data_IF_927746205491
#
_entry.id   IF_927746205491
#
_cell.length_a   1.000
_cell.length_b   1.000
_cell.length_c   1.000
_cell.angle_alpha   90.00
_cell.angle_beta   90.00
_cell.angle_gamma   90.00
#
_symmetry.space_group_name_H-M   'P 1'
#
loop_
_entity.id
_entity.type
_entity.pdbx_description
1 polymer ?
#
# COMPACT_ATOMS: atom_id res chain seq x y z
N UNK A 1 -19.95 -31.59 2.55
CA UNK A 1 -21.43 -30.81 1.74
C UNK A 1 -21.73 -30.99 0.58
N UNK A 2 -22.76 -30.91 -0.35
CA UNK A 2 -22.83 -30.80 -1.68
C UNK A 2 -24.23 -29.49 -1.51
N UNK A 3 -24.17 -28.69 -2.41
CA UNK A 3 -25.11 -27.59 -3.07
C UNK A 3 -25.21 -27.68 -4.17
N UNK A 4 -26.65 -28.28 -4.52
CA UNK A 4 -26.71 -28.67 -5.78
C UNK A 4 -27.16 -27.55 -6.66
N UNK A 5 -27.81 -26.38 -5.71
CA UNK A 5 -28.50 -24.98 -6.68
C UNK A 5 -27.29 -24.45 -7.26
N UNK A 6 -26.21 -24.07 -6.25
CA UNK A 6 -24.75 -23.47 -5.99
C UNK A 6 -24.13 -23.95 -7.43
N UNK A 7 -23.85 -25.16 -7.48
CA UNK A 7 -23.09 -26.37 -8.71
C UNK A 7 -24.22 -25.84 -10.25
N UNK A 8 -25.64 -26.11 -10.07
CA UNK A 8 -25.95 -25.86 -11.25
C UNK A 8 -25.82 -24.34 -12.19
N UNK A 9 -26.01 -23.07 -10.84
CA UNK A 9 -25.57 -22.05 -11.65
C UNK A 9 -24.49 -21.37 -11.95
N UNK A 10 -23.29 -22.03 -11.30
CA UNK A 10 -21.89 -22.15 -11.49
C UNK A 10 -21.74 -22.38 -13.41
N UNK A 11 -22.28 -23.93 -13.51
CA UNK A 11 -22.15 -24.61 -14.12
C UNK A 11 -23.08 -23.85 -15.85
N UNK A 12 -24.04 -23.00 -15.64
CA UNK A 12 -24.85 -22.19 -16.10
C UNK A 12 -23.64 -21.20 -16.33
N UNK A 13 -22.80 -20.42 -15.70
CA UNK A 13 -22.55 -19.28 -16.00
C UNK A 13 -20.98 -19.93 -16.54
N UNK A 14 -20.78 -21.26 -16.57
CA UNK A 14 -19.56 -21.48 -17.52
C UNK A 14 -18.38 -21.66 -16.21
N UNK A 15 -18.57 -21.34 -14.95
CA UNK A 15 -17.76 -21.29 -14.20
C UNK A 15 -17.07 -22.70 -13.77
N UNK A 16 -15.96 -22.94 -13.64
CA UNK A 16 -15.18 -24.09 -12.65
C UNK A 16 -15.76 -24.03 -11.43
N UNK A 17 -15.31 -25.28 -10.80
CA UNK A 17 -16.00 -25.42 -9.67
C UNK A 17 -14.51 -25.68 -9.30
N UNK A 18 -13.82 -25.26 -8.30
CA UNK A 18 -12.28 -25.78 -7.61
C UNK A 18 -12.97 -25.94 -5.73
N UNK A 19 -11.97 -26.97 -5.58
CA UNK A 19 -12.61 -27.29 -3.96
C UNK A 19 -11.14 -27.42 -3.56
N UNK A 20 -10.92 -26.85 -2.19
CA UNK A 20 -9.80 -26.91 -1.42
C UNK A 20 -9.29 -28.39 -0.75
N UNK A 21 -8.40 -29.24 -0.95
CA UNK A 21 -7.77 -30.32 -0.16
C UNK A 21 -8.50 -30.56 1.11
N UNK A 22 -8.80 -31.93 1.22
CA UNK A 22 -9.57 -32.23 2.56
C UNK A 22 -8.60 -32.36 3.63
N UNK A 23 -8.87 -31.75 4.32
CA UNK A 23 -8.47 -31.51 5.87
C UNK A 23 -7.44 -30.42 5.49
N UNK A 24 -7.23 -29.46 5.17
CA UNK A 24 -6.17 -28.37 4.60
C UNK A 24 -6.90 -26.85 4.89
N UNK A 25 -6.28 -26.95 5.90
CA UNK A 25 -7.08 -25.22 6.29
C UNK A 25 -6.56 -24.16 5.38
N UNK A 26 -4.89 -24.25 5.15
CA UNK A 26 -4.27 -23.14 4.12
C UNK A 26 -4.12 -23.34 2.91
N UNK A 27 -4.96 -24.06 2.14
CA UNK A 27 -5.24 -24.16 0.77
C UNK A 27 -5.43 -23.16 0.24
N UNK A 28 -5.82 -21.62 0.50
CA UNK A 28 -6.41 -20.77 0.14
C UNK A 28 -5.32 -19.54 0.65
N UNK A 29 -4.16 -19.26 1.13
CA UNK A 29 -3.36 -18.07 1.34
C UNK A 29 -3.66 -16.78 1.23
N UNK A 30 -4.46 -16.83 -0.01
CA UNK A 30 -4.81 -15.34 -0.40
C UNK A 30 -6.32 -14.78 0.27
N UNK A 31 -7.16 -15.80 0.67
CA UNK A 31 -8.29 -15.27 1.39
C UNK A 31 -7.76 -15.59 3.03
N UNK A 32 -6.88 -16.16 3.38
CA UNK A 32 -6.34 -16.23 5.23
C UNK A 32 -5.79 -14.72 4.62
N UNK A 33 -5.17 -14.69 4.13
CA UNK A 33 -4.21 -13.26 4.42
C UNK A 33 -5.37 -12.64 4.21
N UNK A 34 -6.14 -11.96 3.44
CA UNK A 34 -7.33 -11.19 3.69
C UNK A 34 -8.10 -11.12 4.99
N UNK A 35 -8.57 -12.39 5.60
CA UNK A 35 -9.33 -12.15 6.54
C UNK A 35 -8.05 -11.84 8.16
N UNK A 36 -7.00 -12.03 7.68
CA UNK A 36 -6.17 -11.93 9.19
C UNK A 36 -6.54 -10.21 8.40
N UNK A 37 -6.35 -9.48 7.60
CA UNK A 37 -6.34 -8.17 7.39
C UNK A 37 -7.44 -7.43 8.47
N UNK A 38 -8.35 -7.96 7.96
CA UNK A 38 -9.68 -7.49 8.51
C UNK A 38 -9.44 -7.81 9.89
N UNK A 39 -9.48 -8.41 10.39
CA UNK A 39 -9.27 -9.03 12.34
C UNK A 39 -8.35 -8.30 12.66
N UNK A 40 -6.86 -7.69 12.11
CA UNK A 40 -6.12 -7.27 12.55
C UNK A 40 -5.96 -5.59 12.09
N UNK A 41 -6.95 -5.25 11.88
CA UNK A 41 -6.80 -3.96 11.30
C UNK A 41 -7.37 -3.12 12.81
N UNK A 42 -6.78 -1.80 13.25
CA UNK A 42 -7.05 -1.17 14.30
C UNK A 42 -8.20 -0.69 14.38
N UNK A 43 -9.18 -0.70 13.64
CA UNK A 43 -10.56 -0.39 13.06
C UNK A 43 -11.25 -1.45 13.69
N UNK A 44 -11.02 -2.36 13.83
CA UNK A 44 -12.05 -3.96 14.48
C UNK A 44 -12.53 -3.74 15.94
N UNK A 45 -13.63 -3.78 16.19
CA UNK A 45 -14.30 -3.49 17.27
C UNK A 45 -14.15 -4.72 18.48
N UNK A 46 -13.34 -4.02 19.49
CA UNK A 46 -12.89 -5.26 20.26
C UNK A 46 -13.78 -6.14 21.05
N UNK A 47 -15.68 -5.62 20.89
CA UNK A 47 -16.09 -6.29 22.02
C UNK A 47 -17.79 -6.61 20.97
N UNK A 48 -17.14 -6.70 19.61
CA UNK A 48 -17.82 -7.75 18.48
C UNK A 48 -18.99 -6.40 17.99
N UNK A 49 -19.80 -6.99 17.14
CA UNK A 49 -20.89 -5.85 16.88
C UNK A 49 -22.17 -5.83 17.49
N UNK A 50 -22.73 -4.74 17.37
CA UNK A 50 -24.27 -4.60 17.96
C UNK A 50 -24.93 -5.47 17.42
N UNK A 51 -24.90 -5.43 15.82
CA UNK A 51 -26.41 -5.91 15.06
C UNK A 51 -25.72 -6.44 13.47
N UNK A 52 -26.27 -7.11 12.80
CA UNK A 52 -26.16 -7.03 11.65
C UNK A 52 -26.20 -6.55 10.40
N UNK A 53 -26.51 -5.39 10.88
CA UNK A 53 -26.59 -3.72 9.78
C UNK A 53 -25.06 -3.44 10.30
N UNK A 54 -24.45 -3.38 11.54
CA UNK A 54 -23.37 -2.67 11.56
C UNK A 54 -22.33 -3.54 11.31
N UNK A 55 -22.26 -5.06 11.51
CA UNK A 55 -21.36 -5.28 10.58
C UNK A 55 -21.07 -4.87 9.17
N UNK A 56 -22.31 -5.04 8.45
CA UNK A 56 -22.27 -4.73 6.78
C UNK A 56 -21.94 -3.49 6.29
N UNK A 57 -22.01 -2.45 7.44
CA UNK A 57 -21.57 -0.90 7.12
C UNK A 57 -19.96 -0.98 7.30
N UNK A 58 -19.70 -1.21 8.67
CA UNK A 58 -18.46 -1.78 9.24
C UNK A 58 -17.45 -2.52 7.51
N UNK A 59 -18.06 -3.73 7.17
CA UNK A 59 -17.42 -4.72 6.24
C UNK A 59 -17.25 -3.52 4.94
N UNK A 60 -18.33 -2.76 4.95
CA UNK A 60 -18.15 -1.85 3.10
C UNK A 60 -17.29 -0.91 3.44
N UNK A 61 -17.38 -0.21 4.75
CA UNK A 61 -16.24 0.96 5.18
C UNK A 61 -14.94 0.53 5.14
N UNK A 62 -14.65 -0.81 5.81
CA UNK A 62 -13.32 -1.36 5.52
C UNK A 62 -13.17 -1.81 3.81
N UNK A 63 -13.71 -2.03 3.32
CA UNK A 63 -13.47 -2.49 1.71
C UNK A 63 -13.40 -1.60 1.06
N UNK A 64 -13.79 -0.51 1.05
CA UNK A 64 -13.69 0.87 0.41
C UNK A 64 -12.11 1.36 1.21
N UNK A 65 -12.27 1.22 2.49
CA UNK A 65 -10.93 1.61 3.02
C UNK A 65 -9.35 1.23 2.74
N UNK A 66 -9.36 -0.29 2.31
CA UNK A 66 -8.78 -1.24 1.67
C UNK A 66 -8.43 -1.06 0.09
N UNK A 67 -9.75 -1.33 -0.54
CA UNK A 67 -8.99 -0.94 -2.10
C UNK A 67 -8.73 0.26 -2.66
N UNK A 68 -9.54 1.50 -2.19
CA UNK A 68 -9.60 2.36 -2.35
C UNK A 68 -8.76 3.65 -2.19
N UNK A 69 -8.19 3.11 -0.99
CA UNK A 69 -7.37 4.92 -0.03
C UNK A 69 -5.74 4.24 0.48
N UNK A 70 -6.00 2.72 0.98
CA UNK A 70 -5.09 2.10 1.46
C UNK A 70 -3.92 1.92 0.70
N UNK A 71 -2.72 2.81 0.59
CA UNK A 71 -1.52 2.31 0.10
C UNK A 71 -0.58 1.26 0.01
N UNK A 72 -0.57 0.11 -0.60
CA UNK A 72 0.18 -1.20 -0.42
C UNK A 72 1.37 -0.95 -0.66
N UNK A 73 2.81 -1.32 0.36
CA UNK A 73 3.70 -1.43 0.40
C UNK A 73 3.81 -2.69 -1.23
N UNK A 74 3.32 -3.95 -0.79
CA UNK A 74 3.36 -4.61 -1.77
C UNK A 74 3.28 -4.61 -3.22
N UNK A 75 2.48 -3.80 -3.84
CA UNK A 75 2.28 -3.21 -5.03
C UNK A 75 2.86 -1.59 -5.25
N UNK A 76 4.04 -1.29 -4.86
CA UNK A 76 4.55 -0.15 -4.44
C UNK A 76 3.94 1.65 -4.47
N UNK A 77 3.11 0.65 -2.94
CA UNK A 77 2.76 2.08 -2.82
C UNK A 77 1.22 2.40 -3.92
N UNK A 78 0.35 1.30 -4.12
CA UNK A 78 -0.92 2.06 -4.95
C UNK A 78 -2.04 1.59 -4.24
N UNK A 79 -3.57 1.70 -4.64
CA UNK A 79 -4.20 1.21 -3.88
C UNK A 79 -4.54 -0.17 -5.03
N UNK A 80 -5.28 -1.03 -3.98
CA UNK A 80 -5.64 -2.42 -4.87
C UNK A 80 -6.25 -1.73 -6.08
N UNK A 81 -7.63 -0.65 -5.76
CA UNK A 81 -8.28 -0.39 -7.10
C UNK A 81 -7.68 0.25 -8.29
N UNK A 82 -6.39 1.04 -8.29
CA UNK A 82 -6.05 1.94 -8.83
C UNK A 82 -5.34 0.43 -9.90
N UNK A 83 -4.31 -0.64 -9.56
CA UNK A 83 -3.89 -1.55 -9.69
C UNK A 83 -4.96 -2.39 -11.08
N UNK A 84 -5.65 -2.49 -10.42
CA UNK A 84 -7.56 -3.37 -10.88
C UNK A 84 -7.13 -2.49 -12.15
N UNK A 85 -8.10 -1.24 -12.37
CA UNK A 85 -8.11 -0.54 -13.25
C UNK A 85 -6.74 0.02 -14.38
N UNK A 86 -5.58 -0.85 -14.17
CA UNK A 86 -4.57 -0.52 -14.64
C UNK A 86 -3.94 0.85 -14.46
N UNK A 87 -4.40 2.37 -13.79
CA UNK A 87 -4.00 3.48 -13.83
C UNK A 87 -2.70 3.50 -12.91
N UNK A 88 -2.91 2.36 -12.73
CA UNK A 88 -1.15 2.93 -11.31
C UNK A 88 0.15 3.09 -11.85
N UNK A 89 0.19 2.59 -13.63
CA UNK A 89 1.37 2.93 -14.58
C UNK A 89 1.80 4.18 -14.08
N UNK A 90 0.90 5.25 -14.70
CA UNK A 90 0.82 6.37 -14.86
C UNK A 90 1.27 7.43 -13.82
N UNK A 91 0.44 6.70 -12.49
CA UNK A 91 1.06 7.17 -10.94
C UNK A 91 2.46 6.34 -11.03
N UNK A 92 3.26 5.56 -10.84
CA UNK A 92 4.53 4.93 -10.73
C UNK A 92 5.20 5.86 -11.96
N UNK A 93 5.43 5.85 -13.16
CA UNK A 93 6.15 7.04 -13.87
C UNK A 93 6.31 7.94 -13.61
N UNK A 94 5.15 9.06 -12.87
CA UNK A 94 5.26 10.20 -12.99
C UNK A 94 6.45 9.94 -11.37
N UNK A 95 5.96 9.24 -10.40
CA UNK A 95 6.79 9.06 -9.28
C UNK A 95 8.54 8.50 -9.81
N UNK A 96 8.75 7.64 -10.93
CA UNK A 96 10.51 7.60 -11.23
C UNK A 96 10.78 8.50 -11.85
N UNK A 97 10.11 9.68 -12.77
CA UNK A 97 10.68 10.94 -13.24
C UNK A 97 10.97 11.50 -12.01
N UNK A 98 10.35 11.98 -11.14
CA UNK A 98 10.67 12.89 -10.35
C UNK A 98 12.21 12.56 -9.50
N UNK A 99 12.16 11.33 -8.93
CA UNK A 99 13.18 10.07 -8.62
C UNK A 99 14.47 10.13 -9.33
N UNK A 100 14.67 10.01 -10.85
CA UNK A 100 15.33 10.69 -11.69
C UNK A 100 15.92 11.73 -11.79
N UNK A 101 15.10 13.16 -11.83
CA UNK A 101 15.34 14.29 -11.90
C UNK A 101 16.11 14.55 -10.13
N UNK A 102 15.94 14.08 -9.05
CA UNK A 102 16.61 14.24 -8.47
C UNK A 102 17.84 13.87 -7.83
N UNK A 103 18.19 12.07 -8.07
CA UNK A 103 19.37 11.89 -8.66
C UNK A 103 20.07 12.30 -9.33
N UNK A 104 20.37 12.81 -10.51
CA UNK A 104 20.74 13.57 -11.24
C UNK A 104 21.32 14.80 -10.64
N UNK A 105 20.08 15.75 -10.55
CA UNK A 105 20.48 16.88 -9.74
C UNK A 105 21.81 16.29 -8.31
N UNK A 106 21.35 15.63 -8.04
CA UNK A 106 22.28 14.88 -6.71
C UNK A 106 23.77 14.53 -7.11
N UNK A 107 24.05 13.68 -7.88
CA UNK A 107 25.21 13.91 -8.94
C UNK A 107 25.73 14.84 -9.33
N UNK A 108 25.06 15.67 -9.94
CA UNK A 108 25.53 17.30 -10.35
C UNK A 108 26.31 18.14 -9.03
N UNK A 109 25.74 18.18 -7.76
CA UNK A 109 25.93 18.36 -6.65
C UNK A 109 27.35 17.94 -6.44
N UNK A 110 27.17 16.58 -6.58
CA UNK A 110 28.63 15.99 -5.87
C UNK A 110 30.34 16.31 -6.50
N UNK A 111 29.43 15.74 -8.16
CA UNK A 111 30.48 16.02 -9.21
C UNK A 111 30.92 17.81 -9.26
N UNK A 112 30.28 18.82 -9.15
CA UNK A 112 30.95 20.11 -8.84
C UNK A 112 31.42 20.21 -7.55
N UNK A 113 31.34 19.62 -6.68
CA UNK A 113 31.98 19.72 -5.65
C UNK A 113 33.83 18.73 -5.56
N UNK A 114 33.58 18.19 -6.13
CA UNK A 114 35.07 17.45 -6.91
C UNK A 114 35.75 18.03 -7.94
N UNK A 115 35.04 18.78 -8.59
CA UNK A 115 36.03 19.77 -9.65
C UNK A 115 36.33 21.34 -8.82
N UNK A 116 36.15 21.66 -7.64
CA UNK A 116 36.51 22.74 -7.14
C UNK A 116 37.67 21.95 -6.44
N UNK A 117 37.70 21.02 -6.01
CA UNK A 117 38.86 20.12 -5.24
C UNK A 117 40.04 20.30 -6.41
N UNK A 118 39.95 20.14 -7.65
CA UNK A 118 40.65 19.88 -8.56
C UNK A 118 41.35 21.03 -9.16
N UNK A 119 40.82 22.63 -8.98
CA UNK A 119 40.70 23.39 -9.18
C UNK A 119 41.79 24.65 -8.29
N UNK A 120 41.68 23.84 -6.93
CA UNK A 120 42.91 24.92 -6.09
C UNK A 120 42.27 25.84 -5.72
N UNK A 121 40.78 26.35 -6.06
CA UNK A 121 40.06 27.45 -5.43
C UNK A 121 39.40 27.19 -4.27
N UNK A 122 39.77 27.30 -2.97
CA UNK A 122 38.82 27.06 -1.50
C UNK A 122 38.20 27.94 -1.40
N UNK A 123 36.72 27.80 -1.65
CA UNK A 123 35.82 28.40 -0.93
C UNK A 123 35.44 28.43 0.54
N UNK A 124 35.18 30.13 0.84
CA UNK A 124 34.87 29.87 2.33
C UNK A 124 34.23 28.86 3.04
N UNK A 125 34.64 28.64 3.91
CA UNK A 125 33.73 27.56 4.46
C UNK A 125 32.26 27.69 5.05
N UNK A 126 31.18 27.94 4.89
CA UNK A 126 29.84 28.36 5.10
C UNK A 126 29.59 26.85 6.27
N UNK A 127 29.15 26.94 6.96
CA UNK A 127 29.49 25.63 7.83
C UNK A 127 27.56 25.36 7.91
N UNK A 128 27.37 24.63 6.63
CA UNK A 128 26.00 23.73 7.04
C UNK A 128 26.02 22.78 7.06
N UNK A 129 25.51 22.36 8.39
CA UNK A 129 24.95 21.28 9.29
C UNK A 129 24.40 20.24 8.60
N UNK A 130 25.19 19.10 7.81
CA UNK A 130 24.71 18.02 7.15
C UNK A 130 24.11 17.34 8.01
N UNK A 131 22.72 17.74 8.55
CA UNK A 131 21.35 16.53 8.88
C UNK A 131 21.63 15.49 7.87
N UNK A 132 21.92 14.39 8.06
CA UNK A 132 21.65 13.31 7.51
C UNK A 132 19.79 12.79 7.40
N UNK A 133 19.35 13.43 6.40
CA UNK A 133 18.17 12.99 5.96
C UNK A 133 18.42 11.79 5.28
N UNK A 134 18.31 10.54 5.57
CA UNK A 134 18.50 9.08 4.52
C UNK A 134 17.11 9.42 4.25
N UNK A 135 17.07 9.24 2.33
CA UNK A 135 16.28 8.96 2.07
C UNK A 135 14.99 7.75 2.11
N UNK A 136 14.86 7.09 3.03
CA UNK A 136 14.44 6.66 3.15
C UNK A 136 13.17 7.49 4.77
N UNK A 137 13.91 8.35 5.34
CA UNK A 137 13.16 9.49 6.52
C UNK A 137 12.02 10.54 6.16
N UNK A 138 12.02 11.05 4.56
CA UNK A 138 11.27 11.89 3.76
C UNK A 138 10.29 11.14 3.29
N UNK A 139 10.69 10.02 2.25
CA UNK A 139 9.58 9.53 1.46
C UNK A 139 8.71 8.59 2.89
N UNK A 140 9.36 7.95 4.08
CA UNK A 140 8.61 7.40 5.07
C UNK A 140 7.58 8.56 5.66
N UNK A 141 8.54 9.84 6.32
CA UNK A 141 7.41 10.79 6.95
C UNK A 141 6.08 11.53 5.96
N UNK A 142 6.36 11.30 4.75
CA UNK A 142 5.32 11.59 4.35
C UNK A 142 3.83 10.73 3.57
N UNK A 143 4.43 9.70 3.78
CA UNK A 143 3.82 7.96 3.39
C UNK A 143 3.36 6.98 4.43
N UNK A 144 3.83 7.61 5.86
CA UNK A 144 3.76 6.74 6.86
C UNK A 144 2.47 7.75 7.66
N UNK A 145 1.75 8.08 7.41
CA UNK A 145 -0.02 8.49 7.89
C UNK A 145 -0.52 7.25 7.10
N UNK A 146 -0.89 5.77 7.67
CA UNK A 146 -1.75 5.07 7.23
C UNK A 146 -2.94 5.44 6.74
N UNK A 147 -3.86 5.56 5.88
CA UNK A 147 -5.03 6.21 5.52
C UNK A 147 -5.77 5.50 6.73
N UNK A 148 -5.79 4.36 7.30
CA UNK A 148 -6.28 3.73 7.81
C UNK A 148 -6.12 4.28 9.75
N UNK A 149 -4.77 4.39 9.86
CA UNK A 149 -4.94 5.56 11.17
C UNK A 149 -5.53 6.61 10.62
N UNK A 150 -5.86 7.51 9.53
CA UNK A 150 -6.91 8.40 9.67
C UNK A 150 -8.61 7.95 9.83
N UNK A 151 -8.83 6.20 9.99
CA UNK A 151 -10.10 6.43 10.17
C UNK A 151 -10.87 6.29 11.46
N UNK A 152 -9.36 6.30 12.23
CA UNK A 152 -9.55 6.30 13.90
C UNK A 152 -10.07 7.53 14.20
N UNK A 153 -8.96 8.62 13.68
CA UNK A 153 -9.41 10.23 14.38
C UNK A 153 -10.76 11.06 13.94
N UNK A 154 -11.55 10.06 12.50
CA UNK A 154 -12.73 10.32 11.79
C UNK A 154 -14.10 9.75 12.30
N UNK A 155 -14.00 8.52 13.08
CA UNK A 155 -15.35 7.85 13.46
C UNK A 155 -14.94 7.46 14.95
N UNK A 156 -14.62 8.70 15.69
CA UNK A 156 -14.69 8.49 17.17
C UNK A 156 -15.95 9.30 17.91
#
# INVERSE_FOLDING_TARGET
MTSYTLKARLTELGMLMSYSRPRVSNDNPYSEALFRTVKYCPAWPTKGFASLGAVREWMLAFERAYNEQHLHSGIQYVTPADRHRGVDQERLERRNAGTRYTNLRSSDIRNAGRATLETGKSPARSRLTRKKCTKSSVINRLLKRSHLDNWVENHR
#
